data_IF_723409388489
#
_entry.id   IF_723409388489
#
_cell.length_a   1.000
_cell.length_b   1.000
_cell.length_c   1.000
_cell.angle_alpha   90.00
_cell.angle_beta   90.00
_cell.angle_gamma   90.00
#
_symmetry.space_group_name_H-M   'P 1'
#
loop_
_entity.id
_entity.type
_entity.pdbx_description
1 polymer ?
#
# COMPACT_ATOMS: atom_id res chain seq x y z
N UNK A 1 -15.28 -6.38 17.09
CA UNK A 1 -15.62 -8.48 16.56
C UNK A 1 -16.51 -8.70 16.09
N UNK A 2 -16.18 -9.61 14.92
CA UNK A 2 -16.71 -10.28 14.31
C UNK A 2 -16.34 -11.27 13.42
N UNK A 3 -17.24 -12.34 12.49
CA UNK A 3 -16.48 -13.67 11.98
C UNK A 3 -17.67 -13.89 10.51
N UNK A 4 -17.23 -13.45 9.58
CA UNK A 4 -17.36 -13.88 7.81
C UNK A 4 -17.11 -14.64 7.64
N UNK A 5 -16.21 -16.02 7.57
CA UNK A 5 -15.51 -16.63 6.95
C UNK A 5 -16.69 -17.13 6.03
N UNK A 6 -17.30 -17.56 6.76
CA UNK A 6 -18.11 -18.40 5.81
C UNK A 6 -19.21 -17.51 4.66
N UNK A 7 -19.46 -16.49 4.66
CA UNK A 7 -19.70 -15.85 3.79
C UNK A 7 -18.94 -15.69 3.03
N UNK A 8 -17.62 -14.88 3.55
CA UNK A 8 -16.75 -15.21 2.64
C UNK A 8 -16.32 -16.10 1.00
N UNK A 9 -16.19 -17.10 1.93
CA UNK A 9 -15.90 -18.72 1.41
C UNK A 9 -16.68 -18.75 0.31
N UNK A 10 -18.23 -19.20 0.83
CA UNK A 10 -19.30 -19.19 0.25
C UNK A 10 -19.51 -18.47 -0.95
N UNK A 11 -19.92 -16.69 -0.62
CA UNK A 11 -20.10 -16.20 -1.45
C UNK A 11 -19.57 -14.93 -2.12
N UNK A 12 -18.84 -15.02 -1.61
CA UNK A 12 -17.97 -13.52 -1.93
C UNK A 12 -16.67 -14.16 -2.91
N UNK A 13 -15.98 -14.96 -2.40
CA UNK A 13 -14.82 -15.59 -3.13
C UNK A 13 -15.30 -15.78 -4.29
N UNK A 14 -16.37 -17.02 -4.66
CA UNK A 14 -16.90 -17.26 -6.45
C UNK A 14 -17.09 -16.34 -6.95
N UNK A 15 -17.56 -15.05 -6.86
CA UNK A 15 -17.79 -13.76 -7.24
C UNK A 15 -16.65 -13.09 -7.46
N UNK A 16 -15.44 -12.88 -6.29
CA UNK A 16 -14.28 -12.40 -6.75
C UNK A 16 -13.19 -13.39 -8.39
N UNK A 17 -13.55 -14.25 -7.78
CA UNK A 17 -12.53 -15.70 -9.00
C UNK A 17 -13.47 -15.29 -10.27
N UNK A 18 -14.74 -14.96 -10.49
CA UNK A 18 -15.78 -14.48 -11.45
C UNK A 18 -15.11 -12.77 -12.35
N UNK A 19 -14.81 -11.79 -11.19
CA UNK A 19 -14.51 -10.65 -11.92
C UNK A 19 -12.87 -10.51 -11.92
N UNK A 20 -12.02 -11.60 -11.71
CA UNK A 20 -10.81 -11.80 -11.23
C UNK A 20 -10.53 -12.57 -13.11
N UNK A 21 -11.40 -13.29 -13.39
CA UNK A 21 -11.19 -13.85 -14.71
C UNK A 21 -11.58 -12.92 -15.68
N UNK A 22 -13.16 -11.95 -15.40
CA UNK A 22 -13.31 -10.63 -16.45
C UNK A 22 -12.07 -9.73 -16.61
N UNK A 23 -11.39 -9.73 -15.92
CA UNK A 23 -10.39 -8.39 -15.29
C UNK A 23 -8.76 -8.95 -16.22
N UNK A 24 -8.60 -10.15 -15.74
CA UNK A 24 -7.44 -11.54 -16.33
C UNK A 24 -7.99 -10.62 -18.17
N UNK A 25 -8.86 -11.79 -18.46
CA UNK A 25 -9.01 -11.19 -20.26
C UNK A 25 -9.52 -10.44 -20.49
N UNK A 26 -9.86 -8.94 -20.01
CA UNK A 26 -10.26 -7.53 -20.69
C UNK A 26 -8.77 -7.28 -20.38
N UNK A 27 -7.46 -7.65 -19.74
CA UNK A 27 -5.97 -6.72 -19.26
C UNK A 27 -6.27 -5.74 -17.96
N UNK A 28 -7.60 -5.66 -17.29
CA UNK A 28 -7.58 -4.74 -16.14
C UNK A 28 -6.72 -5.05 -14.82
N UNK A 29 -5.81 -4.28 -14.81
CA UNK A 29 -5.26 -4.55 -12.95
C UNK A 29 -6.02 -4.64 -12.14
N UNK A 30 -6.40 -5.41 -11.43
CA UNK A 30 -7.61 -5.23 -9.97
C UNK A 30 -6.69 -5.73 -8.82
N UNK A 31 -7.25 -5.00 -7.55
CA UNK A 31 -6.88 -5.33 -6.28
C UNK A 31 -8.38 -5.76 -5.46
N UNK A 32 -8.42 -6.27 -4.66
CA UNK A 32 -9.23 -6.94 -3.93
C UNK A 32 -8.87 -7.02 -2.15
N UNK A 33 -9.47 -6.25 -1.27
CA UNK A 33 -9.61 -7.03 0.20
C UNK A 33 -10.76 -7.02 0.84
N UNK A 34 -10.96 -8.04 1.67
CA UNK A 34 -11.82 -8.33 2.49
C UNK A 34 -11.21 -8.46 4.03
N UNK A 35 -12.24 -7.46 4.64
CA UNK A 35 -11.91 -7.94 6.18
C UNK A 35 -12.94 -9.17 6.78
N UNK A 36 -12.27 -10.14 6.94
CA UNK A 36 -12.99 -11.60 6.52
C UNK A 36 -13.14 -12.30 8.41
N UNK A 37 -12.95 -11.86 9.33
CA UNK A 37 -12.67 -11.85 10.47
C UNK A 37 -11.91 -10.65 11.67
N UNK A 38 -12.36 -10.70 12.94
CA UNK A 38 -11.43 -9.60 13.66
C UNK A 38 -12.03 -9.77 15.04
N UNK A 39 -11.00 -10.00 15.77
CA UNK A 39 -11.01 -10.57 17.28
C UNK A 39 -10.49 -9.64 18.31
N UNK A 40 -10.68 -8.12 18.06
CA UNK A 40 -10.30 -7.29 18.86
C UNK A 40 -8.99 -6.71 18.93
N UNK A 41 -8.08 -7.41 18.47
CA UNK A 41 -6.62 -7.61 18.75
C UNK A 41 -5.95 -7.17 17.22
N UNK A 42 -6.51 -8.28 16.27
CA UNK A 42 -6.06 -8.40 15.03
C UNK A 42 -7.38 -8.89 13.97
N UNK A 43 -6.96 -7.78 12.74
CA UNK A 43 -8.62 -8.24 11.48
C UNK A 43 -7.39 -8.91 10.62
N UNK A 44 -8.41 -10.40 9.75
CA UNK A 44 -8.14 -11.00 9.40
C UNK A 44 -8.39 -10.48 8.20
N UNK A 45 -7.39 -10.85 6.91
CA UNK A 45 -7.62 -10.08 5.65
C UNK A 45 -7.95 -11.07 4.94
N UNK A 46 -8.42 -10.96 3.27
CA UNK A 46 -8.36 -11.88 2.44
C UNK A 46 -8.30 -11.13 1.07
N UNK A 47 -7.10 -11.24 0.36
CA UNK A 47 -6.60 -10.73 -0.86
C UNK A 47 -6.77 -11.25 -2.05
N UNK A 48 -7.61 -10.20 -3.33
CA UNK A 48 -7.06 -10.86 -4.68
C UNK A 48 -6.48 -10.00 -5.45
N UNK A 49 -5.50 -10.25 -5.95
CA UNK A 49 -4.72 -9.73 -7.57
C UNK A 49 -4.61 -9.85 -8.44
N UNK A 50 -4.82 -8.97 -9.61
CA UNK A 50 -4.48 -9.08 -10.32
C UNK A 50 -3.17 -7.98 -11.10
N UNK A 51 -2.06 -7.84 -11.51
CA UNK A 51 -1.16 -7.13 -10.76
C UNK A 51 -1.38 -6.56 -12.66
N UNK A 52 -0.83 -5.09 -12.76
CA UNK A 52 -0.33 -4.54 -14.04
C UNK A 52 0.61 -5.21 -14.71
N UNK A 53 1.53 -6.03 -14.07
CA UNK A 53 2.73 -6.14 -14.43
C UNK A 53 1.94 -7.84 -15.19
N UNK A 54 0.95 -8.88 -14.55
CA UNK A 54 0.26 -9.59 -14.96
C UNK A 54 -0.81 -9.67 -16.40
N UNK A 55 -1.52 -8.40 -16.58
CA UNK A 55 -2.36 -7.81 -17.75
C UNK A 55 -1.18 -7.09 -18.88
N UNK A 56 0.21 -6.78 -19.03
CA UNK A 56 0.77 -6.60 -19.71
C UNK A 56 0.58 -4.65 -20.05
N UNK A 57 0.23 -4.03 -18.94
CA UNK A 57 -0.38 -2.89 -18.94
C UNK A 57 0.69 -2.19 -17.74
N UNK A 58 1.28 -0.83 -18.44
CA UNK A 58 1.78 -0.08 -17.35
C UNK A 58 0.72 0.93 -16.54
N UNK A 59 0.56 1.29 -15.61
CA UNK A 59 0.25 2.80 -14.50
C UNK A 59 1.25 3.35 -14.42
N UNK A 60 0.58 4.83 -15.17
CA UNK A 60 1.29 5.90 -14.72
C UNK A 60 1.44 6.23 -13.05
N UNK A 61 0.31 6.00 -12.44
CA UNK A 61 0.36 6.23 -11.06
C UNK A 61 -0.22 4.82 -10.01
N UNK A 62 0.58 4.02 -10.32
CA UNK A 62 0.26 2.40 -9.82
C UNK A 62 0.04 2.66 -8.22
N UNK A 63 -1.33 2.88 -8.02
CA UNK A 63 -1.85 2.71 -6.75
C UNK A 63 -1.98 1.13 -6.13
N UNK A 64 -1.95 0.41 -7.25
CA UNK A 64 -2.50 -1.26 -6.48
C UNK A 64 -1.40 -1.58 -5.72
N UNK A 65 -0.19 -1.20 -6.40
CA UNK A 65 1.58 -1.74 -5.58
C UNK A 65 1.13 -0.70 -4.21
N UNK A 66 1.02 0.37 -4.10
CA UNK A 66 0.51 0.67 -2.92
C UNK A 66 -0.18 0.14 -1.66
N UNK A 67 -1.39 -0.66 -2.12
CA UNK A 67 -2.14 -0.80 -1.34
C UNK A 67 -1.43 -2.43 -0.77
N UNK A 68 -0.64 -3.05 -2.14
CA UNK A 68 -0.38 -4.17 -1.66
C UNK A 68 0.89 -3.85 -0.68
N UNK A 69 1.46 -3.04 -1.02
CA UNK A 69 2.84 -2.84 0.46
C UNK A 69 2.03 -2.61 1.51
N UNK A 70 0.77 -2.03 1.36
CA UNK A 70 -0.27 -1.70 3.19
C UNK A 70 -0.52 -3.44 3.56
N UNK A 71 -0.92 -4.21 2.55
CA UNK A 71 -1.42 -5.32 2.85
C UNK A 71 -0.14 -6.45 3.05
N UNK A 72 0.89 -5.80 2.99
CA UNK A 72 2.17 -6.72 3.56
C UNK A 72 3.19 -5.93 4.60
N UNK A 73 2.24 -5.37 5.34
CA UNK A 73 2.82 -4.75 6.42
C UNK A 73 3.53 -2.69 5.90
N UNK A 74 3.83 -2.42 5.11
CA UNK A 74 4.40 -1.11 5.06
C UNK A 74 3.47 -0.05 5.97
N UNK A 75 3.75 0.72 6.36
CA UNK A 75 3.14 2.11 6.55
C UNK A 75 3.02 3.14 5.49
N UNK A 76 2.04 3.48 5.11
CA UNK A 76 1.77 4.77 4.45
C UNK A 76 2.37 5.94 5.07
N UNK A 77 2.86 6.81 4.31
CA UNK A 77 3.58 7.78 4.09
C UNK A 77 3.26 9.36 3.50
N UNK A 78 2.56 10.45 3.89
CA UNK A 78 1.66 10.78 3.37
C UNK A 78 2.87 11.77 2.53
N UNK A 79 2.63 11.82 1.53
CA UNK A 79 3.29 12.51 0.13
C UNK A 79 3.72 13.71 0.30
N UNK A 80 4.96 14.01 0.60
CA UNK A 80 5.58 15.12 1.08
C UNK A 80 5.62 16.16 -0.49
N UNK A 81 4.79 17.04 -0.40
CA UNK A 81 5.66 18.13 -1.11
C UNK A 81 6.82 18.12 -1.89
N UNK A 82 7.45 18.64 -2.28
CA UNK A 82 8.80 18.33 -3.07
C UNK A 82 9.51 19.76 -2.16
N UNK A 83 10.12 19.48 -1.14
CA UNK A 83 10.72 20.56 -0.40
C UNK A 83 11.27 21.28 -1.17
N UNK A 84 10.98 22.94 -1.14
CA UNK A 84 11.47 23.70 -2.00
C UNK A 84 12.91 23.65 -1.93
N UNK A 85 14.02 23.67 -2.38
CA UNK A 85 15.27 23.65 -1.99
C UNK A 85 16.35 25.30 -1.40
N UNK A 86 14.94 25.80 -1.71
CA UNK A 86 15.20 27.16 -1.18
C UNK A 86 15.04 26.90 0.17
N UNK A 87 14.31 26.55 1.22
CA UNK A 87 14.03 26.35 2.84
C UNK A 87 15.75 26.02 3.35
N UNK A 88 16.25 25.35 2.75
CA UNK A 88 17.60 24.56 3.23
C UNK A 88 18.63 25.93 3.07
N UNK A 89 18.81 27.27 3.63
CA UNK A 89 19.92 27.97 3.62
C UNK A 89 20.84 27.49 4.50
N UNK A 90 21.81 26.81 4.23
CA UNK A 90 23.22 26.63 5.02
C UNK A 90 24.12 27.60 5.33
N UNK A 91 23.65 28.75 5.01
CA UNK A 91 24.08 29.67 5.68
C UNK A 91 23.69 30.57 7.20
N UNK A 92 22.84 29.82 7.38
CA UNK A 92 22.30 30.46 9.00
C UNK A 92 22.63 29.13 9.90
N UNK A 93 23.38 28.01 9.31
CA UNK A 93 23.63 27.21 10.32
C UNK A 93 24.72 27.54 11.29
N UNK A 94 24.89 28.18 12.28
CA UNK A 94 26.54 28.75 12.65
C UNK A 94 27.53 27.42 12.78
N UNK A 95 28.46 27.85 12.47
CA UNK A 95 30.11 27.09 12.15
C UNK A 95 30.17 26.79 13.87
N UNK A 96 29.97 25.32 14.41
CA UNK A 96 30.48 25.08 15.70
C UNK A 96 32.10 24.70 15.16
N UNK A 97 32.92 25.76 16.33
CA UNK A 97 34.22 25.40 16.68
C UNK A 97 34.26 24.44 17.31
N UNK A 98 35.10 23.09 16.94
CA UNK A 98 35.07 22.31 17.58
C UNK A 98 36.61 22.32 18.41
N UNK A 99 37.38 23.33 18.33
CA UNK A 99 38.56 23.70 18.66
C UNK A 99 38.69 23.61 19.84
N UNK A 100 37.57 23.55 21.10
CA UNK A 100 37.71 23.71 22.62
C UNK A 100 37.09 22.56 23.32
N UNK A 101 36.71 21.35 22.62
CA UNK A 101 36.83 19.88 23.04
C UNK A 101 37.61 19.38 23.43
N UNK A 102 38.96 19.24 22.95
CA UNK A 102 40.38 18.75 23.88
C UNK A 102 40.91 19.83 24.98
N UNK A 103 40.17 19.38 26.06
CA UNK A 103 41.35 19.77 27.72
C UNK A 103 41.62 18.33 28.02
#
# INVERSE_FOLDING_TARGET
MFDFTTEYEEKIRPMLEQINQMCVINGIPFFAACAVKDDGTSTTYRNVLNSAHNTGTKLADDQIKKHINVANGFETILKRSPINNEEFDLSRIPEIDISETER
#
